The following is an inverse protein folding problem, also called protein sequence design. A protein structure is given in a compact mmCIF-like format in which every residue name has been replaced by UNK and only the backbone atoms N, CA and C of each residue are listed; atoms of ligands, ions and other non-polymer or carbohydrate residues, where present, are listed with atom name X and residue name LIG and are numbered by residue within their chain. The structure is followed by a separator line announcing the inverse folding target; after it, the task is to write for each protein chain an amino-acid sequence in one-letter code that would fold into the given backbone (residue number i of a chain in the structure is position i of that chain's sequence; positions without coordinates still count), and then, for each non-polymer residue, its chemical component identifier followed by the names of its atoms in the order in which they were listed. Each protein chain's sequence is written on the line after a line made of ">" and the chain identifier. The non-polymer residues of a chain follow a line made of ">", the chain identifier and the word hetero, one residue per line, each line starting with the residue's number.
data_IF_087659446272
#
_entry.id   IF_087659446272
#
_cell.length_a   1.000
_cell.length_b   1.000
_cell.length_c   1.000
_cell.angle_alpha   90.00
_cell.angle_beta   90.00
_cell.angle_gamma   90.00
#
_symmetry.space_group_name_H-M   'P 1'
#
loop_
_entity.id
_entity.type
_entity.pdbx_description
1 polymer ?
#
# COMPACT_ATOMS: atom_id res chain seq x y z
N UNK A 1 20.27 -11.81 4.19
CA UNK A 1 20.08 -10.64 4.72
C UNK A 1 18.59 -10.25 3.65
N UNK A 2 18.16 -9.93 4.39
CA UNK A 2 16.61 -9.33 3.29
C UNK A 2 16.74 -8.29 2.60
N UNK A 3 16.28 -8.01 1.83
CA UNK A 3 16.45 -6.91 0.92
C UNK A 3 15.21 -6.49 0.40
N UNK A 4 14.77 -5.18 0.47
CA UNK A 4 13.42 -4.76 -0.28
C UNK A 4 14.25 -3.85 -1.43
N UNK A 5 13.82 -3.98 -2.66
CA UNK A 5 14.15 -3.57 -3.46
C UNK A 5 13.04 -2.15 -4.10
N UNK A 6 13.22 -1.55 -4.55
CA UNK A 6 12.11 -0.17 -5.10
C UNK A 6 11.36 -0.79 -6.06
N UNK A 7 10.10 -1.03 -5.71
CA UNK A 7 8.94 -1.20 -6.37
C UNK A 7 8.91 0.29 -7.45
N UNK A 8 9.32 0.18 -8.72
CA UNK A 8 8.86 0.97 -9.60
C UNK A 8 7.82 0.60 -10.89
N UNK A 9 6.30 0.94 -10.30
CA UNK A 9 5.48 0.76 -11.27
C UNK A 9 5.01 -0.78 -11.07
N UNK A 10 5.22 -1.18 -10.13
CA UNK A 10 5.13 -2.83 -9.05
C UNK A 10 6.26 -3.50 -10.22
N UNK A 11 7.52 -2.94 -10.57
CA UNK A 11 8.65 -3.27 -10.78
C UNK A 11 9.81 -3.23 -10.01
N UNK A 12 10.22 -4.69 -9.57
CA UNK A 12 11.69 -4.78 -8.49
C UNK A 12 12.61 -3.84 -8.76
N UNK A 13 13.36 -3.10 -8.48
CA UNK A 13 14.47 -2.02 -8.88
C UNK A 13 15.67 -1.98 -7.72
N UNK A 14 17.05 -2.76 -7.73
CA UNK A 14 17.63 -2.92 -6.78
C UNK A 14 18.41 -1.36 -7.25
N UNK A 15 18.51 -0.11 -6.31
CA UNK A 15 19.63 0.63 -6.66
C UNK A 15 21.06 0.47 -5.47
N UNK A 16 21.81 1.38 -6.11
CA UNK A 16 23.13 1.20 -5.55
C UNK A 16 23.87 1.94 -4.04
N UNK A 17 22.33 2.64 -4.05
CA UNK A 17 22.39 3.28 -2.39
C UNK A 17 21.58 2.62 -1.76
N UNK A 18 21.61 1.75 -0.42
CA UNK A 18 20.81 1.66 0.23
C UNK A 18 20.86 1.83 1.73
N UNK A 19 20.10 1.61 2.55
CA UNK A 19 19.87 1.73 3.99
C UNK A 19 19.30 0.74 4.65
N UNK A 20 20.80 0.53 5.59
CA UNK A 20 20.21 -0.43 6.76
C UNK A 20 19.12 -0.60 7.43
N UNK A 21 18.45 -1.51 8.31
CA UNK A 21 17.03 -2.06 9.24
C UNK A 21 17.70 -2.81 9.88
N UNK A 22 18.27 -2.16 11.32
CA UNK A 22 18.78 -2.75 12.21
C UNK A 22 17.78 -3.48 12.98
N UNK A 23 17.78 -4.86 14.02
CA UNK A 23 17.58 -5.07 15.28
C UNK A 23 17.34 -3.87 16.58
N UNK A 24 16.20 -3.40 16.47
CA UNK A 24 15.87 -2.12 17.70
C UNK A 24 16.75 -2.02 19.07
N UNK A 25 17.13 -3.36 19.53
CA UNK A 25 17.65 -4.07 20.95
C UNK A 25 19.40 -4.02 20.53
N UNK A 26 19.84 -5.07 19.51
CA UNK A 26 21.39 -5.68 19.52
C UNK A 26 21.99 -4.70 18.57
N UNK A 27 21.49 -3.87 17.66
CA UNK A 27 21.79 -3.09 16.58
C UNK A 27 22.49 -4.17 15.48
N UNK A 28 22.35 -5.16 15.23
CA UNK A 28 22.41 -6.28 14.29
C UNK A 28 22.04 -5.41 12.86
N UNK A 29 22.20 -5.82 11.62
CA UNK A 29 21.21 -5.85 10.68
C UNK A 29 19.98 -7.08 10.33
N UNK A 30 19.03 -6.33 9.85
CA UNK A 30 17.87 -7.20 9.92
C UNK A 30 17.24 -6.94 8.49
N UNK A 31 18.02 -6.21 7.46
CA UNK A 31 17.35 -6.15 6.21
C UNK A 31 18.08 -4.57 5.71
N UNK A 32 17.59 -4.45 4.61
CA UNK A 32 18.07 -3.20 3.91
C UNK A 32 17.35 -3.54 2.85
N UNK A 33 16.92 -1.66 2.62
CA UNK A 33 16.34 -0.66 1.63
C UNK A 33 16.78 -0.68 0.66
N UNK A 34 16.60 -0.50 -0.68
CA UNK A 34 17.10 0.21 -1.84
C UNK A 34 16.48 1.70 -1.68
N UNK A 35 17.30 2.43 -1.77
CA UNK A 35 17.05 4.54 -1.71
C UNK A 35 16.41 5.02 -2.99
N UNK A 36 15.59 5.71 -3.45
CA UNK A 36 15.27 5.91 -4.51
C UNK A 36 16.06 7.86 -4.36
N UNK A 37 16.59 8.23 -5.57
CA UNK A 37 16.65 9.41 -5.49
C UNK A 37 15.82 10.49 -5.88
N UNK A 38 15.72 11.45 -5.60
CA UNK A 38 14.90 12.63 -6.33
C UNK A 38 14.60 12.64 -7.91
N UNK A 39 15.55 12.38 -8.66
CA UNK A 39 15.66 12.53 -10.18
C UNK A 39 14.75 11.19 -10.61
N UNK A 40 15.16 9.65 -9.74
CA UNK A 40 14.09 9.03 -10.46
C UNK A 40 12.63 8.89 -9.90
N UNK A 41 12.30 9.59 -8.88
CA UNK A 41 10.93 9.36 -8.50
C UNK A 41 10.63 10.69 -9.93
N UNK A 42 11.01 11.87 -9.81
CA UNK A 42 10.66 13.03 -10.39
C UNK A 42 10.68 12.38 -12.11
N UNK A 43 11.29 11.65 -12.33
CA UNK A 43 11.24 11.06 -13.68
C UNK A 43 10.32 10.01 -13.74
N UNK A 44 10.09 8.75 -13.63
CA UNK A 44 8.72 8.12 -12.97
C UNK A 44 7.88 8.97 -12.60
N UNK A 45 7.32 9.57 -12.47
CA UNK A 45 5.86 10.54 -12.12
C UNK A 45 6.04 11.20 -13.43
N UNK A 46 7.08 12.28 -14.34
CA UNK A 46 6.69 12.78 -15.56
C UNK A 46 6.28 11.71 -16.35
N UNK A 47 6.92 10.52 -16.26
CA UNK A 47 6.61 9.88 -17.42
C UNK A 47 5.35 8.44 -17.09
N UNK A 48 5.11 8.29 -16.21
CA UNK A 48 4.42 6.90 -16.01
C UNK A 48 2.66 7.17 -14.83
N UNK A 49 3.04 8.88 -14.83
CA UNK A 49 1.87 9.43 -14.11
C UNK A 49 0.46 9.01 -14.61
N UNK A 50 0.13 9.61 -15.85
CA UNK A 50 -1.12 10.02 -16.58
C UNK A 50 -1.37 8.13 -17.29
N UNK A 51 0.04 7.66 -17.47
CA UNK A 51 -0.45 6.04 -18.00
C UNK A 51 -0.71 5.52 -17.05
N UNK A 52 -0.53 5.69 -15.73
CA UNK A 52 -0.75 4.53 -14.42
C UNK A 52 -2.47 4.97 -14.31
N UNK A 53 -2.77 6.24 -14.43
CA UNK A 53 -3.93 6.72 -13.70
C UNK A 53 -5.24 6.42 -15.16
N UNK A 54 -4.21 6.13 -16.23
CA UNK A 54 -5.41 5.53 -17.54
C UNK A 54 -5.84 4.11 -17.35
N UNK A 55 -4.76 3.72 -17.28
CA UNK A 55 -5.27 2.09 -16.56
C UNK A 55 -6.11 1.77 -15.59
N UNK A 56 -5.50 2.46 -14.87
CA UNK A 56 -6.98 2.57 -13.00
C UNK A 56 -8.40 3.00 -13.28
N UNK A 57 -7.89 3.43 -14.46
CA UNK A 57 -9.48 3.98 -14.73
C UNK A 57 -10.53 3.05 -15.70
N UNK A 58 -10.02 2.15 -16.08
CA UNK A 58 -10.28 0.62 -16.53
C UNK A 58 -10.76 0.09 -15.76
N UNK A 59 -10.50 -0.41 -14.56
CA UNK A 59 -10.96 -0.92 -13.71
C UNK A 59 -11.62 -0.03 -12.68
N UNK A 60 -13.13 -1.30 -12.73
CA UNK A 60 -14.28 -0.24 -12.03
C UNK A 60 -14.26 -0.55 -10.56
N UNK A 61 -14.70 0.71 -9.67
CA UNK A 61 -14.31 0.52 -8.42
C UNK A 61 -14.83 -0.42 -7.69
N UNK A 62 -16.08 -0.99 -8.30
CA UNK A 62 -16.49 -2.56 -7.84
C UNK A 62 -15.42 -3.64 -7.68
N UNK A 63 -14.85 -3.52 -9.12
CA UNK A 63 -13.84 -4.63 -8.84
C UNK A 63 -12.34 -4.54 -8.06
N UNK A 64 -11.76 -2.85 -8.22
CA UNK A 64 -10.89 -2.67 -6.97
C UNK A 64 -11.31 -2.90 -5.85
N UNK A 65 -12.39 -3.10 -5.42
CA UNK A 65 -13.38 -3.03 -4.05
C UNK A 65 -12.96 -4.42 -3.65
N UNK A 66 -13.22 -5.13 -4.55
CA UNK A 66 -13.16 -7.12 -4.52
C UNK A 66 -11.82 -7.11 -4.73
N UNK A 67 -10.71 -6.69 -5.47
CA UNK A 67 -8.82 -7.23 -5.18
C UNK A 67 -8.42 -6.57 -4.15
N UNK A 68 -9.46 -5.78 -3.19
CA UNK A 68 -8.90 -5.06 -1.64
C UNK A 68 -9.65 -6.10 -1.08
N UNK A 69 -10.58 -6.92 -0.71
CA UNK A 69 -11.03 -7.45 0.12
C UNK A 69 -10.15 -8.89 -0.11
N UNK A 70 -9.60 -9.02 -1.41
CA UNK A 70 -8.97 -10.79 -1.76
C UNK A 70 -7.58 -10.31 -1.19
N UNK A 71 -6.79 -9.22 -1.32
CA UNK A 71 -5.73 -8.66 -0.37
C UNK A 71 -5.59 -8.71 0.65
N UNK A 72 -6.84 -8.31 1.47
CA UNK A 72 -7.05 -8.42 2.54
C UNK A 72 -6.68 -10.01 3.81
N UNK A 73 -7.43 -11.04 2.63
CA UNK A 73 -7.00 -12.32 2.76
C UNK A 73 -5.31 -12.46 2.92
N UNK A 74 -5.09 -12.15 1.79
CA UNK A 74 -3.59 -13.00 1.21
C UNK A 74 -2.44 -12.06 2.67
N UNK A 75 -2.89 -10.56 2.30
CA UNK A 75 -2.11 -9.64 3.87
C UNK A 75 -1.81 -10.81 4.94
N UNK A 76 -3.30 -11.28 5.41
CA UNK A 76 -3.34 -11.66 7.01
C UNK A 76 -2.77 -13.01 7.09
N UNK A 77 -2.93 -14.12 5.94
CA UNK A 77 -2.80 -15.56 6.00
C UNK A 77 -1.93 -16.16 5.10
N UNK A 78 -1.38 -15.39 3.77
CA UNK A 78 -0.48 -15.86 2.42
C UNK A 78 0.79 -15.52 2.90
N UNK A 79 1.52 -16.98 2.55
CA UNK A 79 2.91 -16.67 2.51
C UNK A 79 3.29 -16.15 1.14
N UNK A 80 3.62 -14.47 1.28
CA UNK A 80 4.33 -13.48 0.33
C UNK A 80 5.66 -13.69 -0.16
N UNK A 81 5.42 -13.17 -0.97
CA UNK A 81 7.18 -12.78 -1.30
C UNK A 81 7.92 -11.55 -0.83
N UNK A 82 9.18 -11.75 -0.45
CA UNK A 82 10.32 -10.98 0.33
C UNK A 82 11.43 -11.56 0.07
N UNK A 83 12.24 -10.83 -0.34
CA UNK A 83 13.86 -10.82 -1.13
C UNK A 83 13.83 -11.65 -1.82
N UNK A 84 14.51 -12.74 -2.02
CA UNK A 84 15.03 -14.30 -2.96
C UNK A 84 14.18 -14.99 -2.09
N UNK A 85 13.16 -15.04 -1.26
CA UNK A 85 12.08 -15.70 -0.24
C UNK A 85 10.71 -15.23 -0.20
N UNK A 86 10.33 -16.13 1.06
CA UNK A 86 8.78 -16.35 1.16
C UNK A 86 8.86 -15.38 2.92
N UNK A 87 7.68 -14.57 3.12
CA UNK A 87 7.15 -14.26 4.34
C UNK A 87 6.05 -15.12 5.12
N UNK A 88 5.46 -15.68 6.20
CA UNK A 88 4.61 -15.62 6.39
C UNK A 88 4.15 -14.87 7.21
N UNK A 89 2.83 -15.16 7.76
CA UNK A 89 2.19 -13.82 9.35
C UNK A 89 3.19 -13.94 10.17
N UNK A 90 3.53 -15.11 10.78
CA UNK A 90 4.40 -14.85 11.66
C UNK A 90 5.60 -14.66 11.58
N UNK A 91 6.66 -14.81 10.48
CA UNK A 91 7.50 -13.95 9.59
C UNK A 91 7.24 -12.33 9.87
N UNK A 92 6.19 -12.02 9.27
CA UNK A 92 5.98 -10.68 9.78
C UNK A 92 6.23 -9.94 10.83
N UNK A 93 5.27 -10.58 11.44
CA UNK A 93 5.34 -9.76 13.20
C UNK A 93 6.15 -10.01 13.90
N UNK A 94 7.38 -10.87 13.81
CA UNK A 94 8.61 -11.06 14.19
C UNK A 94 9.56 -9.99 13.65
N UNK A 95 9.27 -9.65 12.22
CA UNK A 95 10.73 -8.95 11.67
C UNK A 95 10.17 -7.58 12.02
N UNK A 96 8.80 -7.26 12.06
CA UNK A 96 8.40 -5.94 12.13
C UNK A 96 8.77 -5.35 13.95
N UNK A 97 8.34 -6.62 14.53
CA UNK A 97 8.56 -6.09 16.32
C UNK A 97 10.38 -5.92 16.47
N UNK A 98 10.96 -6.62 15.76
CA UNK A 98 12.67 -6.93 15.85
C UNK A 98 13.03 -5.42 15.35
N UNK A 99 12.54 -4.84 14.60
CA UNK A 99 13.06 -3.63 13.91
C UNK A 99 12.10 -2.17 14.39
N UNK A 100 11.26 -2.37 15.05
CA UNK A 100 10.64 -1.11 15.50
C UNK A 100 10.65 -0.94 16.87
N UNK A 101 10.66 -2.30 17.74
CA UNK A 101 10.09 -2.34 18.78
C UNK A 101 9.21 -2.44 19.50
N UNK A 102 7.92 -2.53 18.94
CA UNK A 102 6.63 -2.64 19.42
C UNK A 102 6.76 -4.11 19.58
N UNK A 103 5.76 -4.65 20.66
CA UNK A 103 6.00 -6.35 21.14
C UNK A 103 4.89 -6.98 20.03
N UNK A 104 5.30 -8.15 19.78
CA UNK A 104 4.75 -9.08 18.75
C UNK A 104 3.06 -8.61 18.87
N UNK A 105 2.35 -9.03 20.17
CA UNK A 105 1.36 -9.08 20.13
C UNK A 105 0.32 -7.70 19.64
N UNK A 106 0.87 -6.23 19.47
CA UNK A 106 0.80 -5.59 19.06
C UNK A 106 0.93 -5.50 17.28
N UNK A 107 1.75 -6.06 17.03
CA UNK A 107 2.17 -6.03 15.84
C UNK A 107 1.10 -7.13 15.09
N UNK A 108 0.38 -7.99 15.70
CA UNK A 108 -0.68 -8.70 15.73
C UNK A 108 -1.71 -7.81 15.27
N UNK A 109 -1.91 -7.24 16.23
CA UNK A 109 -3.45 -7.02 16.53
C UNK A 109 -3.24 -5.42 15.48
N UNK A 110 -2.26 -4.97 14.74
CA UNK A 110 -2.15 -4.01 13.80
C UNK A 110 -2.37 -4.61 12.81
N UNK A 111 -1.78 -5.72 12.25
CA UNK A 111 -2.37 -6.66 11.04
C UNK A 111 -3.72 -6.91 11.08
N UNK A 112 -4.40 -7.20 12.30
CA UNK A 112 -5.89 -7.64 12.40
C UNK A 112 -6.33 -6.04 11.84
N UNK A 113 -5.87 -5.05 12.42
CA UNK A 113 -7.29 -4.02 12.22
C UNK A 113 -6.69 -3.40 10.42
N UNK A 114 -5.52 -3.83 9.86
CA UNK A 114 -4.98 -3.44 8.48
C UNK A 114 -6.50 -4.36 7.52
N UNK A 115 -6.33 -5.32 8.24
CA UNK A 115 -6.98 -6.51 7.46
C UNK A 115 -8.55 -5.87 7.38
N UNK A 116 -9.22 -5.62 8.84
CA UNK A 116 -10.48 -4.98 9.45
C UNK A 116 -11.01 -4.29 7.99
N UNK A 117 -9.79 -2.81 8.15
CA UNK A 117 -10.05 -2.10 7.70
C UNK A 117 -10.32 -2.23 5.73
N UNK A 118 -9.27 -3.57 5.23
CA UNK A 118 -9.38 -3.54 4.41
C UNK A 118 -10.46 -5.17 3.36
N UNK A 119 -11.41 -5.13 4.29
CA UNK A 119 -12.59 -5.81 4.13
C UNK A 119 -14.03 -5.24 4.52
N UNK A 120 -13.60 -4.06 4.71
CA UNK A 120 -14.41 -2.93 5.20
C UNK A 120 -14.41 -1.52 4.16
N UNK A 121 -13.32 -1.96 2.90
CA UNK A 121 -13.32 -0.50 2.76
C UNK A 121 -14.38 0.06 1.44
N UNK A 122 -15.21 -0.78 1.05
CA UNK A 122 -16.30 -0.19 0.51
C UNK A 122 -17.27 0.76 2.03
N UNK A 123 -17.26 0.18 2.70
CA UNK A 123 -18.12 1.01 3.87
C UNK A 123 -16.90 2.33 4.73
N UNK A 124 -15.88 2.43 4.32
CA UNK A 124 -15.11 3.49 4.40
C UNK A 124 -15.13 4.54 3.37
N UNK A 125 -15.21 4.04 1.98
CA UNK A 125 -15.52 4.49 0.91
C UNK A 125 -16.64 5.68 0.71
N UNK A 126 -17.63 5.05 0.76
CA UNK A 126 -19.48 5.19 1.21
C UNK A 126 -19.08 6.32 2.04
N UNK A 127 -18.40 6.29 2.98
CA UNK A 127 -18.25 7.16 4.10
C UNK A 127 -17.76 8.25 3.61
N UNK A 128 -16.71 8.07 2.88
CA UNK A 128 -15.95 9.60 2.26
C UNK A 128 -16.54 9.94 0.99
N UNK A 129 -17.23 9.44 0.52
CA UNK A 129 -18.22 10.01 -0.89
C UNK A 129 -19.67 10.17 -0.58
N UNK A 130 -19.93 10.47 0.77
CA UNK A 130 -21.39 10.15 0.66
C UNK A 130 -22.45 9.07 0.17
N UNK A 131 -21.96 8.04 0.14
CA UNK A 131 -22.60 6.76 -0.59
C UNK A 131 -22.77 7.34 -1.86
N UNK A 132 -21.93 8.45 -2.55
CA UNK A 132 -22.05 8.54 -4.55
C UNK A 132 -22.05 6.83 -5.16
N UNK A 133 -22.72 6.68 -5.85
CA UNK A 133 -22.83 5.43 -7.17
C UNK A 133 -21.32 5.44 -7.17
N UNK A 134 -21.09 3.84 -7.32
CA UNK A 134 -19.71 3.90 -7.78
C UNK A 134 -19.26 3.60 -9.22
N UNK A 135 -20.64 3.63 -10.06
CA UNK A 135 -20.34 4.18 -11.51
C UNK A 135 -20.18 5.83 -11.57
N UNK A 136 -20.57 6.18 -10.76
CA UNK A 136 -19.87 8.21 -10.66
C UNK A 136 -18.36 7.90 -10.10
N UNK A 137 -18.16 7.29 -9.19
CA UNK A 137 -16.90 7.25 -8.70
C UNK A 137 -15.98 7.02 -10.02
N UNK A 138 -16.18 5.60 -10.67
CA UNK A 138 -15.60 4.73 -11.94
C UNK A 138 -15.53 6.32 -13.14
N UNK A 139 -16.54 6.57 -13.51
CA UNK A 139 -16.57 7.46 -14.74
C UNK A 139 -15.80 8.79 -14.50
N UNK A 140 -16.18 9.07 -13.23
CA UNK A 140 -16.03 10.63 -12.76
C UNK A 140 -17.44 11.36 -12.88
N UNK A 141 -18.33 11.22 -13.56
CA UNK A 141 -19.51 11.70 -12.89
C UNK A 141 -20.87 10.92 -13.93
N UNK A 142 -21.96 11.55 -13.09
CA UNK A 142 -23.27 10.77 -13.21
C UNK A 142 -24.47 11.46 -12.65
N UNK A 143 -25.49 10.83 -12.90
CA UNK A 143 -26.94 11.33 -12.41
C UNK A 143 -27.55 10.83 -11.01
N UNK A 144 -27.53 11.40 -9.81
CA UNK A 144 -28.29 11.08 -8.70
C UNK A 144 -29.07 12.09 -8.30
N UNK A 145 -29.89 11.68 -8.33
CA UNK A 145 -31.56 12.10 -7.83
C UNK A 145 -32.01 13.51 -8.42
N UNK A 146 -31.27 12.84 -9.47
CA UNK A 146 -31.87 14.16 -11.28
C UNK A 146 -31.05 14.80 -11.11
N UNK A 147 -29.74 15.61 -10.41
CA UNK A 147 -28.56 15.92 -9.99
C UNK A 147 -27.47 15.67 -10.65
N UNK A 148 -27.01 16.38 -11.73
CA UNK A 148 -25.63 15.69 -12.46
C UNK A 148 -24.92 16.00 -11.47
N UNK A 149 -23.51 14.89 -10.84
CA UNK A 149 -22.48 15.01 -10.12
C UNK A 149 -21.32 14.69 -10.73
N UNK A 150 -20.31 15.37 -10.49
CA UNK A 150 -18.86 15.10 -11.12
C UNK A 150 -18.10 14.69 -9.91
N UNK A 151 -17.51 13.94 -9.97
CA UNK A 151 -16.20 13.23 -8.72
C UNK A 151 -14.97 12.85 -9.15
N UNK A 152 -13.94 13.66 -9.31
CA UNK A 152 -12.55 13.47 -10.43
C UNK A 152 -11.37 13.83 -9.62
N UNK A 153 -10.78 12.66 -9.70
CA UNK A 153 -9.66 13.10 -9.15
C UNK A 153 -8.45 14.56 -9.55
N UNK A 154 -7.76 14.72 -8.65
CA UNK A 154 -7.36 16.26 -9.18
C UNK A 154 -5.88 16.22 -9.48
N UNK A 155 -5.20 14.92 -9.01
CA UNK A 155 -3.91 14.41 -9.28
C UNK A 155 -4.03 12.96 -9.31
N UNK A 156 -3.16 12.50 -10.50
CA UNK A 156 -3.27 11.28 -10.64
C UNK A 156 -2.48 10.18 -9.74
N UNK A 157 -1.44 11.01 -9.14
CA UNK A 157 -0.72 10.15 -7.96
C UNK A 157 -0.73 10.82 -7.00
N UNK A 158 -0.62 9.95 -4.76
CA UNK A 158 -0.47 10.80 -4.11
C UNK A 158 0.58 9.42 -3.93
N UNK A 159 1.52 10.87 -2.86
CA UNK A 159 2.77 10.84 -1.96
C UNK A 159 2.59 10.38 -0.55
N UNK A 160 2.85 9.52 -0.29
CA UNK A 160 2.86 9.06 1.68
C UNK A 160 3.71 9.03 2.14
N UNK A 161 4.28 9.38 3.05
CA UNK A 161 5.24 9.67 3.92
C UNK A 161 4.77 8.56 5.54
N UNK A 162 5.33 7.44 5.22
CA UNK A 162 4.26 6.38 6.18
C UNK A 162 5.63 6.17 7.85
N UNK A 163 4.69 6.33 8.71
CA UNK A 163 5.63 6.26 10.34
C UNK A 163 6.51 5.01 10.33
N UNK A 164 7.53 4.90 10.97
CA UNK A 164 7.74 3.69 12.00
C UNK A 164 7.34 2.98 13.02
N UNK A 165 6.63 4.38 13.74
CA UNK A 165 6.09 3.79 15.57
C UNK A 165 4.43 3.07 15.20
N UNK A 166 3.75 3.69 14.46
CA UNK A 166 2.62 3.13 14.14
C UNK A 166 1.70 2.52 13.10
N UNK A 167 2.00 1.19 12.65
CA UNK A 167 1.99 0.13 11.65
C UNK A 167 0.33 0.43 11.53
N UNK A 168 -0.59 0.13 12.54
CA UNK A 168 -2.20 0.77 12.18
C UNK A 168 -2.72 1.82 11.11
N UNK A 169 -1.82 2.63 11.01
CA UNK A 169 -1.60 4.35 9.78
C UNK A 169 -1.98 3.83 8.56
N UNK A 170 -1.43 2.65 8.48
CA UNK A 170 -1.16 2.34 6.98
C UNK A 170 -2.87 2.17 6.33
N UNK A 171 -3.77 2.24 7.27
CA UNK A 171 -5.26 2.16 6.73
C UNK A 171 -5.70 3.33 6.04
N UNK A 172 -4.74 4.48 6.19
CA UNK A 172 -5.33 5.73 6.04
C UNK A 172 -5.04 6.01 4.64
N UNK A 173 -4.19 5.09 3.88
CA UNK A 173 -3.90 5.04 2.47
C UNK A 173 -4.82 4.68 1.72
N UNK A 174 -5.14 3.55 2.17
CA UNK A 174 -5.99 2.35 1.38
C UNK A 174 -7.33 2.80 1.10
N UNK A 175 -8.13 3.68 0.93
CA UNK A 175 -9.03 3.86 -0.02
C UNK A 175 -8.58 4.59 -0.97
N UNK A 176 -7.76 5.37 -1.15
CA UNK A 176 -7.01 5.75 -2.59
C UNK A 176 -7.06 4.94 -3.59
N UNK A 177 -7.15 3.39 -3.83
CA UNK A 177 -6.73 2.55 -3.95
C UNK A 177 -8.08 2.49 -5.36
N UNK A 178 -9.35 2.31 -4.25
CA UNK A 178 -10.72 2.20 -4.82
C UNK A 178 -10.83 3.64 -6.12
N UNK A 179 -10.51 4.71 -5.04
CA UNK A 179 -10.57 5.72 -5.85
C UNK A 179 -9.71 6.02 -7.35
N UNK A 180 -9.36 4.89 -7.61
CA UNK A 180 -8.43 4.90 -9.35
C UNK A 180 -7.06 5.84 -9.29
N UNK A 181 -6.48 6.00 -8.50
CA UNK A 181 -5.11 6.94 -8.04
C UNK A 181 -4.02 6.41 -7.45
N UNK A 182 -3.08 6.55 -8.39
CA UNK A 182 -1.56 6.07 -8.09
C UNK A 182 -1.24 6.38 -6.42
N UNK A 183 -0.08 5.43 -6.01
CA UNK A 183 0.03 5.81 -4.91
C UNK A 183 1.65 5.42 -5.09
N UNK A 184 2.87 6.74 -4.44
CA UNK A 184 4.09 6.23 -3.98
C UNK A 184 3.77 6.14 -2.51
N UNK A 185 4.64 5.60 -2.26
CA UNK A 185 4.57 5.02 -0.53
C UNK A 185 6.36 5.37 -0.24
N UNK A 186 6.27 6.13 1.03
CA UNK A 186 7.89 6.33 1.28
C UNK A 186 7.87 5.43 2.64
N UNK A 187 8.35 4.24 3.34
CA UNK A 187 8.14 3.77 4.12
C UNK A 187 9.09 4.46 5.10
N UNK A 188 8.21 4.10 6.28
CA UNK A 188 9.54 4.46 7.72
C UNK A 188 10.65 4.05 7.95
N UNK A 189 11.69 4.61 8.32
CA UNK A 189 13.09 3.81 8.40
C UNK A 189 12.76 2.32 8.91
N UNK A 190 12.15 2.27 9.99
CA UNK A 190 12.52 0.80 10.84
C UNK A 190 11.40 0.04 10.27
N UNK A 191 10.74 0.36 9.29
CA UNK A 191 8.86 -0.12 9.12
C UNK A 191 8.96 -0.37 7.72
N UNK A 192 9.60 -0.84 6.98
CA UNK A 192 9.37 -1.60 5.47
C UNK A 192 8.01 -2.67 5.15
N UNK A 193 8.45 -3.38 6.30
CA UNK A 193 7.39 -4.68 6.07
C UNK A 193 6.01 -4.31 5.91
N UNK A 194 5.12 -3.51 6.09
CA UNK A 194 3.58 -3.62 6.11
C UNK A 194 3.56 -2.99 4.88
N UNK A 195 4.35 -1.82 4.34
CA UNK A 195 4.15 -1.74 3.34
C UNK A 195 4.73 -2.26 1.63
N UNK A 196 5.60 -3.46 2.54
CA UNK A 196 5.84 -4.36 1.06
C UNK A 196 4.76 -5.11 1.44
N UNK A 197 4.14 -5.96 2.06
CA UNK A 197 3.90 -7.05 2.95
C UNK A 197 2.46 -6.56 1.43
N UNK A 198 1.68 -5.35 1.91
CA UNK A 198 0.42 -5.35 1.74
C UNK A 198 0.69 -5.05 -0.35
N UNK A 199 2.02 -4.55 -0.67
CA UNK A 199 1.68 -4.30 -1.96
C UNK A 199 2.05 -5.84 -2.82
N UNK A 200 2.86 -6.90 -1.83
CA UNK A 200 2.45 -8.15 -2.58
C UNK A 200 1.60 -8.88 -2.36
N UNK A 201 0.77 -8.66 -1.55
CA UNK A 201 -0.94 -8.84 -1.33
C UNK A 201 -1.84 -8.32 -2.63
N UNK A 202 -1.66 -6.94 -3.00
CA UNK A 202 -2.43 -6.35 -3.99
C UNK A 202 -1.23 -6.80 -4.99
N UNK A 203 -0.33 -7.58 -5.30
CA UNK A 203 0.16 -7.97 -6.71
C UNK A 203 -0.97 -9.47 -6.37
N UNK A 204 -0.64 -10.20 -6.17
CA UNK A 204 -1.47 -11.34 -5.94
C UNK A 204 -2.82 -11.45 -5.98
N UNK A 205 -3.46 -10.65 -5.79
CA UNK A 205 -5.06 -10.19 -5.52
C UNK A 205 -5.53 -9.64 -7.11
N UNK A 206 -4.67 -9.10 -8.08
CA UNK A 206 -4.76 -8.53 -9.24
C UNK A 206 -4.73 -6.95 -9.59
#
# INVERSE_FOLDING_TARGET
>A
MIHFPILRWGQPYTSLETTRVDHFVSGEPVAEVSQANPGIVARDLRKGADRARNVLREIPCVELLAMVKQAAELFSSAELPLGDGTQTPDDFVRQQSATTGLPEHMCRMNMDKLRYVLDHLDEVLASLTRKLDYDILTRGYGEEDGVMRSYQATTPVVGMVLPSNSPGVHSLWLPIIPLQIGLVLKPGPQEPWTPWRMSQAFFEAG
#
